data_IF_469149612978
#
_entry.id   IF_469149612978
#
_cell.length_a   1.000
_cell.length_b   1.000
_cell.length_c   1.000
_cell.angle_alpha   90.00
_cell.angle_beta   90.00
_cell.angle_gamma   90.00
#
_symmetry.space_group_name_H-M   'P 1'
#
loop_
_entity.id
_entity.type
_entity.pdbx_description
1 polymer ?
#
# COMPACT_ATOMS: atom_id res chain seq x y z
N UNK A 1 8.02 -8.72 -15.38
CA UNK A 1 9.77 -7.32 -15.06
C UNK A 1 10.24 -8.07 -15.52
N UNK A 2 11.05 -8.02 -16.93
CA UNK A 2 11.82 -8.90 -17.63
C UNK A 2 13.21 -7.42 -18.01
N UNK A 3 14.35 -7.86 -17.22
CA UNK A 3 15.52 -7.27 -17.49
C UNK A 3 16.11 -8.03 -18.50
N UNK A 4 16.77 -7.76 -19.48
CA UNK A 4 17.47 -8.52 -20.65
C UNK A 4 19.04 -8.19 -20.83
N UNK A 5 19.75 -9.75 -20.31
CA UNK A 5 21.20 -10.10 -20.26
C UNK A 5 21.63 -9.30 -21.58
N UNK A 6 20.78 -9.50 -22.64
CA UNK A 6 21.65 -8.88 -23.96
C UNK A 6 21.44 -7.26 -24.18
N UNK A 7 21.00 -6.76 -23.23
CA UNK A 7 20.96 -5.02 -23.43
C UNK A 7 21.75 -4.51 -22.11
N UNK A 8 22.00 -3.04 -22.58
CA UNK A 8 22.71 -2.23 -20.98
C UNK A 8 21.87 -1.53 -20.31
N UNK A 9 22.23 -0.53 -19.74
CA UNK A 9 21.12 -0.12 -19.18
C UNK A 9 21.19 0.95 -19.78
N UNK A 10 20.16 1.88 -20.16
CA UNK A 10 20.18 2.67 -21.13
C UNK A 10 19.05 4.36 -20.31
N UNK A 11 19.69 5.34 -21.15
CA UNK A 11 18.78 6.12 -21.04
C UNK A 11 17.59 6.73 -21.96
N UNK A 12 16.47 6.57 -21.74
CA UNK A 12 15.49 7.31 -22.39
C UNK A 12 14.87 8.28 -22.31
N UNK A 13 14.37 9.53 -22.97
CA UNK A 13 14.10 11.01 -23.13
C UNK A 13 12.88 10.50 -23.43
N UNK A 14 11.66 11.34 -23.50
CA UNK A 14 10.35 11.71 -23.56
C UNK A 14 10.55 13.27 -23.87
N UNK A 15 10.37 13.76 -25.10
CA UNK A 15 10.74 14.98 -25.56
C UNK A 15 9.02 15.62 -25.28
N UNK A 16 8.39 14.95 -25.10
CA UNK A 16 6.74 15.81 -24.85
C UNK A 16 6.41 15.68 -23.54
N UNK A 17 7.09 15.21 -22.50
CA UNK A 17 7.01 14.98 -21.12
C UNK A 17 8.44 15.92 -20.71
N UNK A 18 9.28 16.12 -21.38
CA UNK A 18 10.75 16.74 -20.81
C UNK A 18 11.04 16.27 -20.17
N UNK A 19 11.22 14.79 -20.12
CA UNK A 19 11.44 14.13 -18.93
C UNK A 19 12.37 12.47 -19.28
N UNK A 20 13.47 12.67 -18.85
CA UNK A 20 14.67 11.26 -18.57
C UNK A 20 14.12 10.17 -18.10
N UNK A 21 14.07 9.03 -18.09
CA UNK A 21 13.96 7.94 -17.57
C UNK A 21 14.93 6.53 -17.73
N UNK A 22 15.59 6.08 -16.73
CA UNK A 22 16.17 4.78 -17.29
C UNK A 22 15.74 3.43 -18.09
N UNK A 23 15.72 2.94 -18.38
CA UNK A 23 15.75 1.02 -19.31
C UNK A 23 16.49 0.39 -18.73
N UNK A 24 16.25 -1.27 -19.08
CA UNK A 24 16.68 -2.32 -18.63
C UNK A 24 16.65 -2.19 -17.11
N UNK A 25 16.86 -2.03 -16.18
CA UNK A 25 16.71 -2.06 -14.71
C UNK A 25 15.18 -2.30 -14.01
N UNK A 26 15.20 -3.65 -13.30
CA UNK A 26 14.63 -3.85 -11.78
C UNK A 26 14.11 -3.09 -10.80
N UNK A 27 13.57 -2.73 -9.90
CA UNK A 27 12.76 -2.34 -9.30
C UNK A 27 12.81 -3.77 -7.96
N UNK A 28 13.06 -3.73 -7.20
CA UNK A 28 12.48 -4.26 -6.02
C UNK A 28 11.51 -4.71 -5.28
N UNK A 29 10.81 -4.05 -5.46
CA UNK A 29 9.28 -3.87 -5.05
C UNK A 29 8.70 -3.83 -4.06
N UNK A 30 10.17 -3.60 -2.86
CA UNK A 30 9.93 -3.43 -1.43
C UNK A 30 8.95 -2.18 -1.70
N UNK A 31 8.04 -2.14 -0.61
CA UNK A 31 6.99 -0.83 0.03
C UNK A 31 8.05 -0.92 1.01
N UNK A 32 8.24 -1.03 1.89
CA UNK A 32 8.82 -0.68 3.46
C UNK A 32 10.63 -0.47 3.13
N UNK A 33 11.07 -0.38 2.27
CA UNK A 33 12.51 -0.77 2.70
C UNK A 33 13.31 0.27 1.43
N UNK A 34 12.03 0.16 0.18
CA UNK A 34 12.87 0.68 -0.68
C UNK A 34 11.58 2.37 -1.24
N UNK A 35 12.42 3.31 -1.42
CA UNK A 35 11.66 4.94 -1.32
C UNK A 35 10.67 4.67 -2.98
N UNK A 36 12.04 4.53 -3.76
CA UNK A 36 11.00 4.75 -5.09
C UNK A 36 10.40 3.67 -5.33
N UNK A 37 10.02 2.41 -5.19
CA UNK A 37 9.26 1.07 -5.27
C UNK A 37 7.99 1.94 -4.07
N UNK A 38 8.08 2.18 -3.18
CA UNK A 38 6.91 2.49 -2.16
C UNK A 38 6.07 3.79 -2.81
N UNK A 39 6.66 4.70 -3.46
CA UNK A 39 6.22 5.77 -4.06
C UNK A 39 5.40 5.52 -5.30
N UNK A 40 5.70 4.48 -5.99
CA UNK A 40 5.12 3.86 -7.58
C UNK A 40 3.89 2.99 -6.73
N UNK A 41 4.18 2.36 -6.01
CA UNK A 41 3.34 1.22 -5.30
C UNK A 41 1.93 1.50 -4.94
N UNK A 42 2.46 3.06 -4.37
CA UNK A 42 1.56 4.07 -3.48
C UNK A 42 0.77 4.71 -4.63
N UNK A 43 1.34 5.61 -5.45
CA UNK A 43 0.14 5.73 -6.38
C UNK A 43 -0.45 4.57 -7.10
N UNK A 44 0.08 3.61 -7.52
CA UNK A 44 -0.82 2.65 -8.43
C UNK A 44 -2.31 2.27 -7.37
N UNK A 45 -1.91 2.27 -6.15
CA UNK A 45 -3.08 2.22 -5.18
C UNK A 45 -3.99 2.70 -4.89
N UNK A 46 -3.26 4.37 -4.91
CA UNK A 46 -4.45 5.36 -4.73
C UNK A 46 -5.38 5.59 -5.73
N UNK A 47 -5.24 5.31 -7.04
CA UNK A 47 -5.87 4.86 -8.21
C UNK A 47 -7.35 3.99 -7.57
N UNK A 48 -6.70 3.01 -7.58
CA UNK A 48 -7.59 1.60 -7.31
C UNK A 48 -8.45 2.14 -5.84
N UNK A 49 -7.88 2.46 -4.63
CA UNK A 49 -9.09 3.21 -3.86
C UNK A 49 -9.70 4.09 -3.84
N UNK A 50 -9.50 5.06 -4.87
CA UNK A 50 -10.15 6.27 -5.21
C UNK A 50 -11.92 5.66 -6.24
N UNK A 51 -10.79 4.81 -7.35
CA UNK A 51 -12.29 4.13 -7.81
C UNK A 51 -13.37 3.38 -6.87
N UNK A 52 -12.59 2.67 -5.73
CA UNK A 52 -13.15 1.75 -4.91
C UNK A 52 -14.15 2.74 -4.00
N UNK A 53 -13.73 3.81 -3.81
CA UNK A 53 -14.80 4.75 -2.96
C UNK A 53 -15.75 5.17 -4.02
N UNK A 54 -15.44 5.74 -5.14
CA UNK A 54 -16.70 6.22 -6.18
C UNK A 54 -17.47 4.94 -6.15
N UNK A 55 -17.30 4.10 -6.47
CA UNK A 55 -17.73 2.62 -6.61
C UNK A 55 -18.90 2.41 -5.22
N UNK A 56 -18.57 2.89 -4.26
CA UNK A 56 -19.23 2.72 -3.17
C UNK A 56 -20.28 3.66 -2.92
N UNK A 57 -19.64 4.89 -3.09
CA UNK A 57 -20.63 5.97 -3.26
C UNK A 57 -21.91 5.89 -3.80
N UNK A 58 -21.16 5.52 -5.01
CA UNK A 58 -22.49 5.27 -6.24
C UNK A 58 -23.47 4.19 -5.35
N UNK A 59 -22.84 3.38 -4.88
CA UNK A 59 -24.31 2.33 -4.20
C UNK A 59 -24.96 2.33 -2.80
N UNK A 60 -24.74 4.02 -2.90
CA UNK A 60 -25.41 4.55 -0.76
C UNK A 60 -24.60 4.16 -0.39
N UNK A 61 -23.60 3.23 -0.07
CA UNK A 61 -22.35 3.35 0.78
C UNK A 61 -21.59 4.12 1.74
N UNK A 62 -21.30 4.04 3.11
CA UNK A 62 -20.17 4.60 3.27
C UNK A 62 -18.92 4.18 3.43
N UNK A 63 -17.87 4.73 3.12
CA UNK A 63 -16.55 4.35 3.26
C UNK A 63 -15.71 4.89 4.44
N UNK A 64 -15.00 4.85 4.93
CA UNK A 64 -14.53 5.15 6.02
C UNK A 64 -13.36 4.13 6.66
N UNK A 65 -11.71 5.26 6.55
CA UNK A 65 -10.52 4.64 7.14
C UNK A 65 -10.59 4.86 8.45
N UNK A 66 -10.12 3.19 8.94
CA UNK A 66 -10.34 2.83 10.12
C UNK A 66 -9.22 2.58 10.74
N UNK A 67 -8.22 2.98 11.58
CA UNK A 67 -7.04 2.76 12.41
C UNK A 67 -7.38 1.75 13.89
N UNK A 68 -7.19 0.90 14.05
CA UNK A 68 -7.62 -0.12 14.95
C UNK A 68 -5.87 -0.25 15.74
N UNK A 69 -5.79 0.65 16.82
CA UNK A 69 -4.74 -0.13 17.61
C UNK A 69 -5.16 0.10 19.54
N UNK A 70 -3.93 -0.48 19.67
CA UNK A 70 -4.60 -0.87 21.71
C UNK A 70 -3.25 -0.07 21.75
N UNK A 71 -3.30 0.83 23.04
CA UNK A 71 -2.19 1.21 23.99
C UNK A 71 -1.45 -0.36 25.07
N UNK A 72 -0.03 -0.05 24.48
CA UNK A 72 0.42 -0.96 25.17
C UNK A 72 2.00 -0.34 25.56
N UNK A 73 2.38 -1.07 26.95
CA UNK A 73 3.64 -0.35 27.52
C UNK A 73 4.22 -1.75 27.77
N UNK A 74 6.10 -1.71 27.97
CA UNK A 74 6.55 -2.52 28.69
C UNK A 74 6.36 -3.72 29.36
N UNK A 75 5.44 -3.80 29.89
CA UNK A 75 5.09 -5.02 31.29
C UNK A 75 4.25 -5.83 30.55
N UNK A 76 3.50 -5.42 29.38
CA UNK A 76 2.03 -5.99 29.17
C UNK A 76 2.12 -7.11 28.81
N UNK A 77 1.69 -8.27 29.22
CA UNK A 77 1.83 -9.35 28.16
C UNK A 77 1.06 -9.37 26.93
N UNK A 78 1.76 -9.83 25.99
CA UNK A 78 1.39 -9.87 24.53
C UNK A 78 0.61 -10.48 23.98
N UNK A 79 0.30 -11.60 24.92
CA UNK A 79 -0.56 -12.68 24.50
C UNK A 79 -2.28 -12.20 24.74
N UNK A 80 -1.85 -11.64 25.70
CA UNK A 80 -3.36 -11.13 26.42
C UNK A 80 -3.94 -9.64 25.63
N UNK A 81 -2.71 -8.90 25.19
CA UNK A 81 -3.26 -8.13 24.47
C UNK A 81 -3.66 -8.16 22.60
N UNK A 82 -2.97 -8.92 22.46
CA UNK A 82 -3.33 -9.44 21.25
C UNK A 82 -4.74 -10.72 21.57
N UNK A 83 -5.08 -11.35 22.72
CA UNK A 83 -6.57 -11.66 22.73
C UNK A 83 -7.44 -10.78 23.08
N UNK A 84 -7.26 -9.73 23.86
CA UNK A 84 -8.31 -8.71 23.80
C UNK A 84 -8.44 -7.87 22.79
N UNK A 85 -7.61 -7.60 21.51
CA UNK A 85 -7.64 -7.03 20.27
C UNK A 85 -8.46 -7.61 19.30
N UNK A 86 -8.19 -9.16 19.37
CA UNK A 86 -9.01 -10.53 18.61
C UNK A 86 -10.76 -10.02 19.33
N UNK A 87 -10.97 -9.65 20.62
CA UNK A 87 -12.53 -10.07 20.80
C UNK A 87 -12.71 -8.83 20.34
N UNK A 88 -12.30 -7.51 21.04
CA UNK A 88 -12.79 -6.19 20.41
C UNK A 88 -13.24 -5.99 18.95
N UNK A 89 -11.91 -6.53 17.64
CA UNK A 89 -12.37 -6.52 16.82
C UNK A 89 -13.60 -7.50 16.32
N UNK A 90 -13.90 -8.48 17.25
CA UNK A 90 -15.07 -9.46 16.65
C UNK A 90 -16.52 -8.14 17.46
N UNK A 91 -16.12 -7.68 18.07
CA UNK A 91 -17.26 -7.28 18.67
C UNK A 91 -17.98 -5.85 17.78
N UNK A 92 -16.95 -5.00 17.06
CA UNK A 92 -17.01 -4.25 15.96
C UNK A 92 -17.38 -4.87 14.54
N UNK A 93 -17.05 -5.73 14.25
CA UNK A 93 -17.57 -6.56 12.68
C UNK A 93 -18.80 -7.71 12.84
N UNK A 94 -18.73 -8.34 14.14
CA UNK A 94 -19.89 -9.49 14.00
C UNK A 94 -21.01 -8.95 15.05
N UNK A 95 -21.00 -8.23 16.00
CA UNK A 95 -22.01 -8.01 16.67
C UNK A 95 -22.80 -6.83 16.24
N UNK A 96 -23.79 -6.90 15.08
CA UNK A 96 -23.91 -6.37 14.84
C UNK A 96 -25.71 -7.07 14.36
#
# INVERSE_FOLDING_TARGET
MRISEKMPVGVRYDSAKKRASYDNIQYCGSVWTCPDCSKKVSLAKKELVAKAVTSANAKGMHVAMLTLTIPHYLGDDLKDLLSKMKKAKNYLFTNR
#
